data_IF_613814412267
#
_entry.id   IF_613814412267
#
_cell.length_a   1.000
_cell.length_b   1.000
_cell.length_c   1.000
_cell.angle_alpha   90.00
_cell.angle_beta   90.00
_cell.angle_gamma   90.00
#
_symmetry.space_group_name_H-M   'P 1'
#
loop_
_entity.id
_entity.type
_entity.pdbx_description
1 polymer ?
#
# COMPACT_ATOMS: atom_id res chain seq x y z
N UNK A 1 -19.74 21.18 -23.46
CA UNK A 1 -20.47 20.71 -23.10
C UNK A 1 -21.82 20.96 -21.75
N UNK A 2 -22.80 21.35 -21.97
CA UNK A 2 -23.53 21.53 -20.63
C UNK A 2 -23.45 20.57 -19.95
N UNK A 3 -23.28 21.26 -18.21
CA UNK A 3 -23.61 19.93 -17.53
C UNK A 3 -25.17 19.08 -17.52
N UNK A 4 -25.91 18.15 -17.28
CA UNK A 4 -27.16 17.36 -17.50
C UNK A 4 -27.93 18.33 -16.04
N UNK A 5 -29.05 18.36 -16.18
CA UNK A 5 -29.91 19.33 -15.59
C UNK A 5 -30.08 17.98 -14.33
N UNK A 6 -29.68 16.87 -13.97
CA UNK A 6 -29.30 15.76 -12.94
C UNK A 6 -28.35 15.98 -11.90
N UNK A 7 -27.53 16.86 -12.33
CA UNK A 7 -26.29 17.31 -11.95
C UNK A 7 -26.29 17.60 -10.65
N UNK A 8 -25.27 16.80 -9.27
CA UNK A 8 -25.46 17.48 -8.46
C UNK A 8 -24.24 18.86 -8.04
N UNK A 9 -24.30 19.95 -7.91
CA UNK A 9 -23.45 21.09 -7.71
C UNK A 9 -22.42 20.83 -6.45
N UNK A 10 -21.70 21.03 -6.74
CA UNK A 10 -20.83 21.46 -5.72
C UNK A 10 -19.78 22.87 -5.55
N UNK A 11 -20.05 23.66 -4.58
CA UNK A 11 -19.61 24.93 -4.15
C UNK A 11 -18.21 24.76 -3.67
N UNK A 12 -17.38 25.28 -4.45
CA UNK A 12 -15.89 25.06 -4.86
C UNK A 12 -15.12 26.77 -4.77
N UNK A 13 -16.12 27.67 -4.44
CA UNK A 13 -15.22 28.77 -4.31
C UNK A 13 -14.06 29.24 -3.56
N UNK A 14 -12.96 30.04 -3.74
CA UNK A 14 -11.49 29.89 -3.28
C UNK A 14 -11.01 28.37 -2.81
N UNK A 15 -11.17 27.37 -4.09
CA UNK A 15 -10.93 26.08 -4.45
C UNK A 15 -9.67 26.21 -5.63
N UNK A 16 -9.11 25.20 -5.64
CA UNK A 16 -8.41 25.05 -6.96
C UNK A 16 -8.52 23.68 -6.99
N UNK A 17 -9.50 23.53 -8.28
CA UNK A 17 -9.73 21.99 -8.07
C UNK A 17 -8.18 21.12 -9.50
N UNK A 18 -7.96 19.87 -8.65
CA UNK A 18 -6.80 19.56 -9.71
C UNK A 18 -7.18 17.61 -9.78
N UNK A 19 -6.48 17.08 -10.71
CA UNK A 19 -6.54 16.00 -10.88
C UNK A 19 -6.16 15.40 -9.46
N UNK A 20 -6.59 13.90 -9.14
CA UNK A 20 -6.16 12.98 -8.37
C UNK A 20 -4.90 12.68 -8.51
N UNK A 21 -4.36 12.54 -7.32
CA UNK A 21 -2.42 11.88 -7.46
C UNK A 21 -2.47 10.79 -7.18
N UNK A 22 -1.67 9.70 -8.11
CA UNK A 22 -1.74 8.68 -8.48
C UNK A 22 0.35 8.39 -7.41
N UNK A 23 -0.45 7.30 -6.96
CA UNK A 23 0.79 7.26 -5.74
C UNK A 23 1.40 5.62 -6.94
N UNK A 24 2.76 5.67 -7.89
CA UNK A 24 2.83 5.07 -8.06
C UNK A 24 3.69 3.92 -8.03
N UNK A 25 4.19 3.74 -6.70
CA UNK A 25 4.49 3.06 -5.84
C UNK A 25 4.77 3.09 -4.34
N UNK A 26 4.11 1.93 -3.69
CA UNK A 26 3.77 2.19 -2.40
C UNK A 26 3.79 0.40 -1.61
N UNK A 27 4.21 0.21 -0.32
CA UNK A 27 4.19 -0.42 0.35
C UNK A 27 3.24 -0.86 1.57
N UNK A 28 1.95 -0.89 0.97
CA UNK A 28 0.75 -1.02 1.87
C UNK A 28 1.26 -1.64 3.27
N UNK A 29 1.60 -2.72 3.23
CA UNK A 29 1.75 -3.80 4.25
C UNK A 29 2.21 -3.41 5.41
N UNK A 30 3.27 -2.22 5.01
CA UNK A 30 4.08 -1.33 6.36
C UNK A 30 3.59 -0.75 7.19
N UNK A 31 2.14 -0.41 6.59
CA UNK A 31 1.25 0.93 7.69
C UNK A 31 0.75 0.90 8.76
N UNK A 32 1.13 -0.09 9.42
CA UNK A 32 0.81 -0.33 11.09
C UNK A 32 1.98 -0.79 11.58
N UNK A 33 3.02 -0.93 11.08
CA UNK A 33 4.41 -0.37 11.31
C UNK A 33 5.46 0.46 10.78
N UNK A 34 4.73 1.74 10.76
CA UNK A 34 5.21 3.07 10.96
C UNK A 34 5.84 3.66 12.18
N UNK A 35 6.83 3.70 12.24
CA UNK A 35 7.56 4.13 13.51
C UNK A 35 8.38 3.48 13.92
N UNK A 36 8.25 1.96 14.07
CA UNK A 36 9.01 1.14 14.28
C UNK A 36 10.43 1.33 13.93
N UNK A 37 11.37 1.80 13.19
CA UNK A 37 12.76 2.18 12.37
C UNK A 37 12.26 3.87 12.11
N UNK A 38 14.00 3.84 12.32
CA UNK A 38 14.07 5.47 12.05
C UNK A 38 15.67 5.59 11.14
N UNK A 39 16.43 5.45 11.55
CA UNK A 39 17.95 5.64 10.49
C UNK A 39 18.07 3.94 10.10
N UNK A 40 17.13 3.45 9.46
CA UNK A 40 17.73 2.28 9.00
C UNK A 40 18.22 2.09 7.52
N UNK A 41 19.22 1.67 7.23
CA UNK A 41 19.85 1.30 5.70
C UNK A 41 18.95 0.55 5.29
N UNK A 42 18.93 0.58 3.82
CA UNK A 42 17.45 -0.48 3.28
C UNK A 42 18.36 -1.82 3.54
N UNK A 43 19.23 -2.31 3.41
CA UNK A 43 19.48 -4.04 3.99
C UNK A 43 18.79 -4.38 4.96
N UNK A 44 19.20 -3.24 6.23
CA UNK A 44 18.67 -3.17 7.75
C UNK A 44 17.22 -3.65 7.34
N UNK A 45 16.39 -2.74 6.66
CA UNK A 45 14.84 -2.60 6.65
C UNK A 45 14.38 -3.81 5.84
N UNK A 46 15.27 -4.63 4.86
CA UNK A 46 14.85 -5.64 4.03
C UNK A 46 15.41 -6.92 4.94
N UNK A 47 16.09 -6.75 5.45
CA UNK A 47 16.50 -7.63 7.10
C UNK A 47 15.37 -7.98 8.13
N UNK A 48 15.12 -7.27 8.71
CA UNK A 48 13.91 -6.68 9.68
C UNK A 48 12.49 -6.75 9.06
N UNK A 49 12.40 -6.73 7.64
CA UNK A 49 10.87 -6.95 7.43
C UNK A 49 10.20 -8.02 8.31
N UNK A 50 10.41 -9.72 7.83
CA UNK A 50 9.79 -10.15 8.73
C UNK A 50 9.54 -9.61 10.44
N UNK A 51 10.11 -9.69 10.69
CA UNK A 51 10.09 -8.98 12.39
C UNK A 51 9.55 -8.17 12.25
N UNK A 52 9.25 -6.70 11.50
CA UNK A 52 8.02 -6.04 11.77
C UNK A 52 6.32 -6.42 10.72
N UNK A 53 6.63 -7.44 9.80
CA UNK A 53 5.85 -7.76 9.46
C UNK A 53 5.34 -8.92 9.02
N UNK A 54 5.54 -10.23 9.71
CA UNK A 54 5.33 -11.54 9.99
C UNK A 54 4.39 -11.60 10.95
N UNK A 55 3.70 -12.82 10.41
CA UNK A 55 2.53 -13.43 11.55
C UNK A 55 1.17 -12.39 11.38
N UNK A 56 1.29 -12.11 10.56
CA UNK A 56 -0.18 -10.96 10.32
C UNK A 56 -1.37 -11.74 9.54
N UNK A 57 -2.25 -11.32 10.42
CA UNK A 57 -3.58 -12.36 10.48
C UNK A 57 -4.57 -11.10 8.93
N UNK A 58 -5.44 -12.12 8.55
CA UNK A 58 -6.17 -11.61 7.55
C UNK A 58 -6.50 -10.15 7.84
N UNK A 59 -6.98 -9.90 9.41
CA UNK A 59 -7.71 -8.66 9.60
C UNK A 59 -6.41 -7.92 9.62
N UNK A 60 -5.09 -8.13 10.48
CA UNK A 60 -4.30 -7.45 10.30
C UNK A 60 -3.49 -6.05 9.05
N UNK A 61 -3.90 -7.76 7.64
CA UNK A 61 -3.38 -7.62 6.38
C UNK A 61 -4.22 -6.20 5.44
N UNK A 62 -5.86 -6.63 6.44
CA UNK A 62 -6.72 -5.57 5.92
C UNK A 62 -6.38 -3.82 6.39
N UNK A 63 -6.49 -3.70 7.63
CA UNK A 63 -6.16 -2.87 8.49
C UNK A 63 -4.68 -1.60 8.27
N UNK A 64 -3.97 -2.54 7.70
CA UNK A 64 -2.67 -1.97 6.86
C UNK A 64 -2.83 -1.31 5.78
N UNK A 65 -3.28 -2.21 4.64
CA UNK A 65 -4.09 -1.45 3.55
C UNK A 65 -5.12 -0.50 3.59
N UNK A 66 -6.22 -0.50 4.36
CA UNK A 66 -7.02 0.71 4.70
C UNK A 66 -6.46 1.95 5.15
N UNK A 67 -5.07 1.57 6.47
CA UNK A 67 -4.41 2.79 7.10
C UNK A 67 -3.98 2.99 5.71
N UNK A 68 -3.45 2.60 5.04
CA UNK A 68 -2.77 2.97 4.03
C UNK A 68 -3.26 4.04 2.41
N UNK A 69 -4.66 3.53 2.31
CA UNK A 69 -5.66 3.88 1.44
C UNK A 69 -6.29 5.19 2.75
N UNK A 70 -6.45 4.95 3.29
CA UNK A 70 -7.13 6.62 4.10
C UNK A 70 -6.18 7.46 4.15
N UNK A 71 -5.05 7.34 4.16
CA UNK A 71 -4.05 8.32 4.35
C UNK A 71 -4.00 9.17 3.05
N UNK A 72 -3.72 8.59 1.92
CA UNK A 72 -3.29 8.76 0.83
C UNK A 72 -4.32 9.51 0.21
N UNK A 73 -6.24 8.70 0.68
CA UNK A 73 -6.96 9.57 0.29
C UNK A 73 -7.00 11.33 0.76
N UNK A 74 -6.57 11.41 1.91
CA UNK A 74 -6.99 12.57 2.94
C UNK A 74 -5.73 13.31 2.60
N UNK A 75 -4.92 13.05 1.67
CA UNK A 75 -3.65 13.38 1.07
C UNK A 75 -3.56 14.00 -0.48
N UNK A 76 -5.26 13.89 -0.88
CA UNK A 76 -5.62 13.54 -2.63
C UNK A 76 -5.13 12.73 -3.73
N UNK A 77 -4.59 11.74 -2.79
CA UNK A 77 -4.30 10.20 -3.91
C UNK A 77 -5.35 9.96 -4.11
N UNK A 78 -5.34 9.34 -5.28
CA UNK A 78 -6.93 8.70 -5.70
C UNK A 78 -6.69 6.88 -6.71
N UNK A 79 -5.17 6.77 -6.77
CA UNK A 79 -5.01 5.82 -7.52
C UNK A 79 -3.40 5.04 -6.53
N UNK A 80 -3.56 3.69 -6.47
CA UNK A 80 -2.06 3.63 -6.63
C UNK A 80 -1.44 1.96 -6.48
N UNK A 81 0.09 2.08 -7.27
CA UNK A 81 0.30 0.75 -7.40
C UNK A 81 0.63 0.25 -5.98
N UNK A 82 0.41 -0.67 -5.15
CA UNK A 82 0.52 -0.95 -4.07
C UNK A 82 1.82 -3.00 -4.00
N UNK A 83 2.65 -2.55 -3.79
CA UNK A 83 3.81 -3.42 -3.79
C UNK A 83 4.11 -4.23 -2.74
N UNK A 84 3.21 -5.07 -2.35
CA UNK A 84 2.35 -5.97 -1.37
C UNK A 84 3.40 -7.19 -1.16
N UNK A 85 3.66 -6.95 0.28
CA UNK A 85 4.36 -8.45 0.44
C UNK A 85 4.01 -9.05 1.91
N UNK A 86 3.81 -9.80 1.50
CA UNK A 86 3.44 -10.95 2.83
C UNK A 86 4.54 -12.40 3.28
N UNK A 87 4.58 -12.65 4.58
CA UNK A 87 5.82 -13.18 4.69
C UNK A 87 5.03 -14.53 5.33
N UNK A 88 5.38 -15.44 5.34
CA UNK A 88 6.37 -16.37 4.29
C UNK A 88 6.53 -15.86 3.24
N UNK A 89 5.09 -16.07 2.63
CA UNK A 89 4.46 -15.82 0.71
C UNK A 89 3.26 -15.69 0.74
N UNK A 90 3.09 -14.60 -0.39
CA UNK A 90 1.85 -13.82 -0.71
C UNK A 90 1.22 -15.04 -0.79
N UNK A 91 -0.45 -14.70 -0.29
CA UNK A 91 -1.77 -16.06 -0.23
C UNK A 91 -2.80 -15.31 -1.08
N UNK A 92 -3.48 -16.11 -1.76
CA UNK A 92 -4.62 -15.48 -1.92
C UNK A 92 -5.74 -14.84 -1.26
N UNK A 93 -5.72 -15.13 -0.16
CA UNK A 93 -6.54 -15.38 1.15
C UNK A 93 -5.95 -13.63 1.40
N UNK A 94 -4.73 -13.59 1.82
CA UNK A 94 -3.76 -12.52 1.91
C UNK A 94 -4.48 -11.25 1.19
N UNK A 95 -3.73 -11.60 -0.48
CA UNK A 95 -4.03 -10.34 -1.38
C UNK A 95 -5.78 -10.41 -1.52
N UNK A 96 -6.82 -11.10 -1.07
CA UNK A 96 -7.89 -10.82 -1.71
C UNK A 96 -8.27 -10.03 -0.29
N UNK A 97 -7.75 -9.62 1.09
CA UNK A 97 -7.83 -8.55 2.34
C UNK A 97 -7.65 -7.33 2.02
N UNK A 98 -6.23 -7.38 1.41
CA UNK A 98 -5.48 -6.04 0.91
C UNK A 98 -6.82 -5.56 -0.21
N UNK A 99 -7.10 -6.17 -1.13
CA UNK A 99 -7.81 -6.06 -2.20
C UNK A 99 -9.08 -5.36 -1.72
N UNK A 100 -9.85 -5.92 -0.82
CA UNK A 100 -11.10 -5.33 -0.16
C UNK A 100 -10.78 -4.22 0.58
N UNK A 101 -9.65 -3.69 1.49
CA UNK A 101 -9.29 -2.90 1.82
C UNK A 101 -9.35 -1.75 1.55
N UNK A 102 -8.86 -1.81 -0.12
CA UNK A 102 -8.60 -0.53 -0.85
C UNK A 102 -10.42 -0.51 -1.35
N UNK A 103 -10.93 -1.21 -2.15
CA UNK A 103 -12.33 -1.42 -2.33
C UNK A 103 -13.22 -0.50 -1.43
N UNK A 104 -13.20 -0.70 0.04
CA UNK A 104 -13.88 -0.51 0.77
C UNK A 104 -13.33 1.07 1.34
N UNK A 105 -12.23 1.87 1.20
CA UNK A 105 -11.83 3.23 1.41
C UNK A 105 -12.50 3.70 -0.19
N UNK A 106 -12.88 3.09 -1.81
CA UNK A 106 -12.87 3.79 -2.88
C UNK A 106 -11.86 3.99 -3.41
N UNK A 107 -10.45 3.24 -3.49
CA UNK A 107 -9.35 4.10 -3.76
C UNK A 107 -8.92 3.21 -4.81
N UNK A 108 -8.46 3.41 -6.53
CA UNK A 108 -8.25 2.68 -7.59
C UNK A 108 -6.76 2.10 -6.88
N UNK A 109 -6.88 0.47 -6.99
CA UNK A 109 -5.73 -0.01 -6.30
C UNK A 109 -5.26 -1.31 -7.76
N UNK A 110 -3.72 -1.03 -8.17
CA UNK A 110 -3.21 -2.26 -8.66
C UNK A 110 -1.91 -3.30 -7.74
N UNK A 111 -2.42 -4.38 -6.85
CA UNK A 111 -1.55 -4.85 -6.02
C UNK A 111 -1.21 -5.76 -6.89
N UNK A 112 0.53 -5.60 -6.39
CA UNK A 112 1.03 -6.60 -6.85
C UNK A 112 1.82 -6.82 -6.03
N UNK A 113 2.33 -8.89 -5.83
CA UNK A 113 2.54 -9.56 -4.61
C UNK A 113 4.04 -9.55 -4.91
N UNK A 114 4.86 -9.13 -4.12
CA UNK A 114 6.31 -9.15 -4.28
C UNK A 114 6.69 -10.91 -4.13
N UNK A 115 7.35 -11.08 -5.02
CA UNK A 115 7.71 -12.64 -5.24
C UNK A 115 9.53 -12.59 -5.35
N UNK A 116 9.74 -13.55 -4.77
CA UNK A 116 11.66 -13.63 -5.05
C UNK A 116 11.85 -15.22 -4.56
N UNK A 117 12.52 -16.04 -5.63
CA UNK A 117 13.47 -16.81 -5.52
C UNK A 117 14.23 -17.60 -4.82
N UNK A 118 15.12 -16.05 -3.75
CA UNK A 118 16.07 -16.45 -3.46
C UNK A 118 16.03 -15.93 -2.35
N UNK A 119 16.76 -15.55 -1.27
CA UNK A 119 16.89 -15.16 -0.06
C UNK A 119 18.31 -13.55 -0.33
N UNK A 120 18.23 -13.02 0.58
CA UNK A 120 19.23 -12.30 0.87
C UNK A 120 20.68 -12.94 1.60
N UNK A 121 20.27 -13.61 2.10
CA UNK A 121 21.34 -14.55 3.14
C UNK A 121 21.81 -16.29 1.83
N UNK A 122 21.34 -15.85 0.78
CA UNK A 122 22.07 -16.94 -0.07
C UNK A 122 23.18 -16.73 -0.67
N UNK A 123 24.44 -18.01 -0.38
CA UNK A 123 25.45 -18.19 -0.73
C UNK A 123 26.67 -17.09 -1.56
N UNK A 124 25.82 -16.78 -2.69
CA UNK A 124 25.85 -16.06 -3.52
C UNK A 124 26.51 -14.82 -3.24
N UNK A 125 25.26 -13.97 -2.00
CA UNK A 125 25.77 -12.10 -1.78
C UNK A 125 27.22 -12.18 -1.25
N UNK A 126 27.53 -13.06 -0.25
CA UNK A 126 28.44 -13.42 0.63
C UNK A 126 29.76 -12.87 0.21
N UNK A 127 30.13 -13.49 -1.36
CA UNK A 127 31.34 -13.90 -1.93
C UNK A 127 31.35 -13.02 -2.94
N UNK A 128 31.12 -11.45 -3.33
CA UNK A 128 31.04 -10.15 -3.46
C UNK A 128 31.56 -9.48 -2.64
#
# INVERSE_FOLDING_TARGET
MAAPDTATIFEAADRMAMPGLINAHSHGHGALAKGLGDQWTLELLLNAGPWINAGRMLEDKYLSAQLNAAEMVRKGCTAVYDFYAEFPVPSPEGMHAVASAYADVGMRAVIAPMVADRSLSSKRYLDC
#
